data_IF_470608644035
#
_entry.id   IF_470608644035
#
_cell.length_a   1.000
_cell.length_b   1.000
_cell.length_c   1.000
_cell.angle_alpha   90.00
_cell.angle_beta   90.00
_cell.angle_gamma   90.00
#
_symmetry.space_group_name_H-M   'P 1'
#
loop_
_entity.id
_entity.type
_entity.pdbx_description
1 polymer ?
#
# COMPACT_ATOMS: atom_id res chain seq x y z
N UNK A 1 -21.72 4.23 1.34
CA UNK A 1 -20.58 4.23 0.85
C UNK A 1 -19.81 3.72 1.92
N UNK A 2 -18.71 2.55 1.70
CA UNK A 2 -18.40 1.95 2.65
C UNK A 2 -16.85 1.91 2.55
N UNK A 3 -15.75 1.75 3.83
CA UNK A 3 -14.78 1.68 3.71
C UNK A 3 -13.89 1.07 4.52
N UNK A 4 -12.93 0.51 4.82
CA UNK A 4 -11.93 0.11 6.26
C UNK A 4 -11.25 0.95 6.57
N UNK A 5 -11.26 1.19 7.88
CA UNK A 5 -10.15 1.77 8.77
C UNK A 5 -9.25 0.76 9.76
N UNK A 6 -8.41 1.24 10.29
CA UNK A 6 -7.78 0.52 11.81
C UNK A 6 -8.69 0.45 12.55
N UNK A 7 -9.78 0.99 12.69
CA UNK A 7 -11.38 0.78 13.85
C UNK A 7 -11.78 -0.23 13.29
N UNK A 8 -11.80 -0.79 12.31
CA UNK A 8 -13.44 -1.11 11.24
C UNK A 8 -13.73 -0.55 10.24
N UNK A 9 -14.83 -1.32 9.68
CA UNK A 9 -15.61 -1.03 8.39
C UNK A 9 -16.49 0.71 8.76
N UNK A 10 -16.46 1.34 8.09
CA UNK A 10 -17.17 2.65 8.12
C UNK A 10 -18.07 2.93 7.34
N UNK A 11 -19.46 2.73 7.26
CA UNK A 11 -20.69 2.96 6.65
C UNK A 11 -21.57 4.51 6.36
N UNK A 12 -21.25 5.43 5.63
CA UNK A 12 -21.86 6.79 5.52
C UNK A 12 -23.34 6.49 4.36
N UNK A 13 -24.67 6.88 4.31
CA UNK A 13 -25.37 7.20 3.49
C UNK A 13 -24.90 8.50 2.56
N UNK A 14 -24.03 8.01 1.68
CA UNK A 14 -24.26 9.53 0.79
C UNK A 14 -24.84 10.19 0.07
N UNK A 15 -25.08 11.17 -0.15
CA UNK A 15 -26.03 11.40 -1.06
C UNK A 15 -25.34 12.20 -2.60
N UNK A 16 -25.88 11.40 -3.48
CA UNK A 16 -25.50 11.07 -5.04
C UNK A 16 -26.21 12.22 -5.86
N UNK A 17 -25.67 13.13 -6.87
CA UNK A 17 -25.94 13.84 -8.40
C UNK A 17 -25.70 13.36 -9.08
N UNK A 18 -26.82 13.28 -10.61
CA UNK A 18 -26.53 13.19 -11.55
C UNK A 18 -26.21 14.59 -12.35
N UNK A 19 -25.06 14.80 -13.04
CA UNK A 19 -25.31 15.99 -13.61
C UNK A 19 -24.32 15.54 -14.94
N UNK A 20 -24.86 16.37 -16.32
CA UNK A 20 -24.70 16.03 -17.28
C UNK A 20 -24.14 14.48 -17.71
N UNK A 21 -25.30 13.74 -17.20
CA UNK A 21 -24.58 12.07 -17.58
C UNK A 21 -23.55 11.38 -16.31
N UNK A 22 -22.54 11.80 -15.80
CA UNK A 22 -21.86 12.05 -15.25
C UNK A 22 -21.95 11.77 -13.17
N UNK A 23 -22.16 10.51 -12.65
CA UNK A 23 -22.18 10.61 -11.19
C UNK A 23 -21.15 11.87 -11.01
N UNK A 24 -21.70 12.37 -10.18
CA UNK A 24 -21.12 13.28 -9.18
C UNK A 24 -21.30 12.81 -7.22
N UNK A 25 -20.72 12.97 -6.44
CA UNK A 25 -20.10 12.33 -5.25
C UNK A 25 -19.49 13.23 -4.05
N UNK A 26 -20.03 14.33 -3.50
CA UNK A 26 -19.93 15.39 -3.00
C UNK A 26 -18.80 14.99 -2.08
N UNK A 27 -19.41 13.76 -1.19
CA UNK A 27 -18.59 14.10 0.00
C UNK A 27 -17.39 12.78 0.21
N UNK A 28 -17.79 12.07 -1.47
CA UNK A 28 -16.52 10.83 -1.65
C UNK A 28 -15.84 11.71 -2.40
N UNK A 29 -15.65 12.93 -3.08
CA UNK A 29 -14.83 13.73 -3.85
C UNK A 29 -14.08 14.76 -2.67
N UNK A 30 -14.58 15.39 -1.50
CA UNK A 30 -14.13 16.08 -0.68
C UNK A 30 -13.67 15.39 0.84
N UNK A 31 -14.00 13.95 0.90
CA UNK A 31 -13.29 13.72 1.78
C UNK A 31 -11.85 12.44 0.89
N UNK A 32 -11.53 12.73 0.10
CA UNK A 32 -10.86 11.55 -0.62
C UNK A 32 -10.70 10.28 -0.48
N UNK A 33 -12.35 9.57 -0.37
CA UNK A 33 -12.66 8.07 0.38
C UNK A 33 -13.07 8.35 -0.92
N UNK A 34 -13.00 6.49 -1.26
CA UNK A 34 -13.69 5.78 -2.76
C UNK A 34 -14.31 4.69 -1.77
N UNK A 35 -15.13 4.51 -2.74
CA UNK A 35 -16.10 2.64 -1.77
C UNK A 35 -14.99 1.50 -2.07
N UNK A 36 -15.06 1.06 -0.75
CA UNK A 36 -14.36 -0.09 -0.29
C UNK A 36 -12.98 0.16 -0.17
N UNK A 37 -12.44 1.36 -0.32
CA UNK A 37 -11.00 1.50 0.28
C UNK A 37 -10.41 1.30 1.27
N UNK A 38 -9.41 1.05 1.48
CA UNK A 38 -8.68 1.17 2.83
C UNK A 38 -8.14 2.24 3.20
N UNK A 39 -8.53 2.74 4.39
CA UNK A 39 -7.66 3.86 5.07
C UNK A 39 -5.98 3.95 4.56
N UNK A 40 -5.40 4.68 4.85
CA UNK A 40 -3.85 5.16 4.44
C UNK A 40 -3.40 4.25 5.98
N UNK A 41 -3.73 4.64 6.88
CA UNK A 41 -3.52 3.32 8.23
C UNK A 41 -3.22 2.27 8.19
N UNK A 42 -4.65 1.29 7.98
CA UNK A 42 -4.87 0.07 7.45
C UNK A 42 -3.94 -0.08 6.19
N UNK A 43 -3.62 0.36 5.10
CA UNK A 43 -2.78 0.39 4.10
C UNK A 43 -1.33 -0.19 4.35
N UNK A 44 -1.06 0.86 5.72
CA UNK A 44 0.50 0.75 6.04
C UNK A 44 0.60 -0.78 7.13
N UNK A 45 -0.63 -0.69 7.48
CA UNK A 45 -0.66 -2.20 8.17
C UNK A 45 -0.47 -3.15 7.68
N UNK A 46 -1.01 -3.18 6.89
CA UNK A 46 -1.16 -4.65 5.05
C UNK A 46 0.13 -4.61 4.84
N UNK A 47 0.74 -3.51 4.14
CA UNK A 47 2.11 -3.40 3.32
C UNK A 47 3.03 -4.08 4.80
N UNK A 48 3.01 -3.51 5.74
CA UNK A 48 4.11 -3.62 6.54
C UNK A 48 4.05 -4.95 7.43
N UNK A 49 2.92 -5.92 7.51
CA UNK A 49 2.58 -7.49 7.61
C UNK A 49 2.92 -8.32 5.88
N UNK A 50 2.78 -7.40 4.87
CA UNK A 50 3.10 -7.98 2.79
C UNK A 50 4.46 -7.90 3.15
N UNK A 51 5.11 -7.40 3.88
CA UNK A 51 6.82 -7.83 3.50
C UNK A 51 7.60 -8.72 4.65
N UNK A 52 6.66 -8.62 5.70
CA UNK A 52 7.02 -10.12 7.19
C UNK A 52 6.60 -11.46 6.80
N UNK A 53 5.26 -11.44 6.32
CA UNK A 53 4.98 -12.61 5.96
C UNK A 53 4.06 -13.49 4.91
N UNK A 54 3.98 -13.92 4.60
CA UNK A 54 3.10 -15.23 3.52
C UNK A 54 1.93 -14.32 3.14
N UNK A 55 1.41 -13.99 2.50
CA UNK A 55 0.10 -13.30 2.18
C UNK A 55 -1.47 -14.28 2.86
N UNK A 56 -1.30 -15.47 2.43
CA UNK A 56 -2.41 -16.61 3.06
C UNK A 56 -2.59 -16.35 5.15
N UNK A 57 -1.38 -15.64 5.09
CA UNK A 57 -0.92 -15.62 6.95
C UNK A 57 -1.54 -14.20 7.44
N UNK A 58 -1.25 -13.11 6.46
CA UNK A 58 -1.75 -11.78 6.76
C UNK A 58 -3.46 -11.03 7.34
N UNK A 59 -4.00 -12.37 6.51
CA UNK A 59 -5.59 -11.99 7.04
C UNK A 59 -5.96 -12.57 8.54
N UNK A 60 -5.11 -13.63 8.96
CA UNK A 60 -5.24 -13.90 10.38
C UNK A 60 -4.62 -12.85 11.37
N UNK A 61 -3.48 -12.68 10.73
CA UNK A 61 -2.67 -11.78 11.84
C UNK A 61 -3.62 -10.29 12.34
N UNK A 62 -3.94 -9.16 10.73
CA UNK A 62 -4.60 -8.27 10.80
C UNK A 62 -6.30 -8.50 11.63
N UNK A 63 -6.88 -9.18 11.50
CA UNK A 63 -8.19 -9.98 12.30
C UNK A 63 -7.30 -10.37 13.94
N UNK A 64 -6.30 -10.91 14.55
CA UNK A 64 -5.59 -10.48 15.59
C UNK A 64 -5.45 -9.86 16.42
N UNK A 65 -5.36 -8.83 15.60
CA UNK A 65 -4.27 -7.69 16.21
C UNK A 65 -5.34 -6.22 15.72
N UNK A 66 -5.94 -6.36 15.44
CA UNK A 66 -6.78 -4.63 14.81
C UNK A 66 -8.14 -5.13 14.40
N UNK A 67 -8.50 -6.52 14.94
CA UNK A 67 -10.50 -7.21 14.45
C UNK A 67 -10.80 -6.79 12.92
N UNK A 68 -9.88 -6.59 11.86
CA UNK A 68 -10.79 -6.05 10.73
C UNK A 68 -10.07 -7.76 10.10
N UNK A 69 -11.26 -8.06 9.22
CA UNK A 69 -11.09 -8.90 8.18
C UNK A 69 -10.50 -8.20 6.78
N UNK A 70 -9.22 -8.95 6.02
CA UNK A 70 -8.64 -8.15 5.11
C UNK A 70 -8.79 -9.89 4.41
N UNK A 71 -9.22 -9.95 3.21
CA UNK A 71 -9.10 -10.82 2.22
C UNK A 71 -7.49 -10.84 1.72
N UNK A 72 -7.21 -11.97 1.47
CA UNK A 72 -5.79 -11.96 0.92
C UNK A 72 -5.54 -11.68 -0.07
N UNK A 73 -6.51 -11.59 -1.47
CA UNK A 73 -6.22 -10.45 -2.45
C UNK A 73 -6.50 -9.20 -2.62
N UNK A 74 -6.50 -8.40 -1.15
CA UNK A 74 -6.86 -7.03 -1.42
C UNK A 74 -5.13 -7.36 -0.35
N UNK A 75 -4.74 -7.96 0.31
CA UNK A 75 -3.56 -7.77 1.12
C UNK A 75 -2.53 -7.79 0.34
N UNK A 76 -2.61 -8.45 -0.92
CA UNK A 76 -1.87 -8.57 -1.89
C UNK A 76 -1.65 -7.55 -2.94
N UNK A 77 -2.41 -7.36 -3.60
CA UNK A 77 -2.78 -6.11 -4.38
C UNK A 77 -2.28 -4.92 -3.44
N UNK A 78 -2.70 -4.09 -1.80
CA UNK A 78 -1.94 -3.23 -1.43
C UNK A 78 -0.68 -3.54 -1.12
N UNK A 79 0.27 -4.57 -1.00
CA UNK A 79 1.42 -4.53 -0.83
C UNK A 79 2.09 -4.47 -1.82
N UNK A 80 1.85 -4.95 -3.00
CA UNK A 80 2.44 -4.93 -4.35
C UNK A 80 2.01 -3.42 -4.91
N UNK A 81 1.21 -2.63 -4.96
CA UNK A 81 1.05 -1.33 -5.09
C UNK A 81 1.89 -0.93 -4.53
N UNK A 82 2.27 -0.65 -3.10
CA UNK A 82 3.42 0.11 -2.34
C UNK A 82 4.79 -0.34 -2.96
N UNK A 83 5.04 -1.75 -3.27
CA UNK A 83 6.07 -2.27 -3.83
C UNK A 83 6.84 -1.43 -5.13
N UNK A 84 5.40 -1.13 -5.60
CA UNK A 84 5.48 -0.76 -7.35
C UNK A 84 5.96 0.94 -6.99
N UNK A 85 5.79 1.48 -5.84
CA UNK A 85 5.39 2.99 -5.87
C UNK A 85 7.23 2.78 -5.03
N UNK A 86 7.76 2.11 -4.32
CA UNK A 86 8.80 2.30 -4.06
C UNK A 86 9.98 1.75 -5.04
N UNK A 87 9.62 0.87 -6.02
CA UNK A 87 10.26 0.66 -7.19
C UNK A 87 10.70 1.92 -8.01
N UNK A 88 9.45 2.89 -8.12
CA UNK A 88 9.47 3.67 -8.74
C UNK A 88 10.78 5.42 -8.06
N UNK A 89 10.63 5.30 -6.81
CA UNK A 89 11.83 5.79 -6.26
C UNK A 89 13.05 5.42 -6.06
N UNK A 90 13.22 3.87 -6.34
CA UNK A 90 14.63 3.14 -6.44
C UNK A 90 15.20 3.75 -7.67
N UNK A 91 14.05 4.81 -8.58
CA UNK A 91 14.85 4.76 -10.37
C UNK A 91 15.35 6.29 -10.03
N UNK A 92 15.27 6.68 -8.91
CA UNK A 92 16.02 8.21 -8.69
C UNK A 92 17.82 8.15 -8.92
N UNK A 93 17.86 8.38 -10.35
CA UNK A 93 18.99 8.72 -10.80
C UNK A 93 19.27 9.91 -9.71
N UNK A 94 19.99 9.75 -8.96
CA UNK A 94 21.32 10.59 -8.40
C UNK A 94 22.12 10.92 -10.01
N UNK A 95 22.70 12.20 -9.45
CA UNK A 95 23.30 12.90 -10.29
C UNK A 95 24.98 12.26 -9.76
N UNK A 96 25.59 11.38 -10.23
CA UNK A 96 26.83 10.76 -10.24
C UNK A 96 28.10 12.40 -10.02
N UNK A 97 28.34 12.65 -8.64
CA UNK A 97 28.78 13.69 -8.33
C UNK A 97 30.35 13.99 -9.46
N UNK A 98 30.05 15.37 -10.00
CA UNK A 98 31.20 15.32 -11.00
C UNK A 98 32.43 15.85 -10.43
N UNK A 99 32.48 15.84 -8.80
CA UNK A 99 33.83 16.15 -8.51
C UNK A 99 34.15 14.39 -8.23
N UNK A 100 35.90 14.74 -8.27
CA UNK A 100 36.54 13.31 -8.19
C UNK A 100 36.19 13.00 -6.61
N UNK A 101 36.08 11.42 -6.75
CA UNK A 101 35.60 10.73 -5.75
C UNK A 101 37.02 10.16 -5.22
N UNK A 102 36.61 9.41 -4.03
CA UNK A 102 37.72 9.26 -2.88
C UNK A 102 38.40 7.82 -3.77
N UNK A 103 39.81 7.67 -3.29
CA UNK A 103 40.71 6.74 -4.11
C UNK A 103 40.23 5.20 -4.05
N UNK A 104 39.83 4.84 -2.86
CA UNK A 104 39.16 3.73 -1.98
C UNK A 104 37.75 4.03 -1.19
N UNK A 105 36.95 3.42 -2.00
CA UNK A 105 35.83 3.23 -1.42
C UNK A 105 35.61 1.92 -1.02
N UNK A 106 35.36 1.40 0.41
CA UNK A 106 35.34 0.17 0.80
C UNK A 106 33.74 0.12 1.09
N UNK A 107 33.30 -0.98 0.36
CA UNK A 107 32.03 -1.44 0.95
C UNK A 107 32.10 -2.77 0.91
N UNK A 108 30.75 -3.50 1.96
CA UNK A 108 30.18 -4.29 1.97
C UNK A 108 28.92 -4.65 1.41
N UNK A 109 29.30 -5.86 0.41
CA UNK A 109 28.08 -5.99 -0.25
C UNK A 109 27.43 -7.18 0.05
N UNK A 110 26.41 -7.32 0.91
CA UNK A 110 25.85 -8.87 1.57
C UNK A 110 24.87 -9.37 -0.01
N UNK A 111 24.87 -10.98 -0.34
CA UNK A 111 24.26 -11.69 -0.87
C UNK A 111 23.41 -12.16 -0.88
N UNK A 112 22.18 -12.55 -0.71
CA UNK A 112 20.93 -13.51 -0.99
C UNK A 112 20.57 -14.03 -1.91
N UNK A 113 20.79 -15.31 -1.49
CA UNK A 113 19.81 -16.49 -3.05
C UNK A 113 18.27 -16.27 -2.71
N UNK A 114 17.44 -15.76 -3.54
CA UNK A 114 16.15 -15.76 -3.28
C UNK A 114 16.13 -16.72 -4.44
N UNK A 115 15.13 -18.09 -4.21
CA UNK A 115 14.32 -18.93 -4.94
C UNK A 115 13.00 -18.23 -5.62
N UNK A 116 12.96 -18.22 -7.21
CA UNK A 116 12.28 -17.73 -7.91
C UNK A 116 11.30 -19.10 -8.31
N UNK A 117 10.06 -19.38 -7.52
CA UNK A 117 8.87 -20.50 -8.31
C UNK A 117 8.40 -19.92 -8.82
N UNK A 118 8.54 -19.95 -10.49
CA UNK A 118 7.44 -20.08 -11.56
C UNK A 118 6.12 -20.93 -11.86
#
# INVERSE_FOLDING_TARGET
>A
MTWHTSYGEISILERTFLNKGKLYRPFSYTAEVTCRCYSLVLQRIIADFGADVSFQKISKKIMEHYGINVSVSSAQKVTEKHAESVKGMECLQRDIPDEAGVKYLICETDGTMIPIVV
#
